data_IF_769084552738
#
_entry.id   IF_769084552738
#
_cell.length_a   1.000
_cell.length_b   1.000
_cell.length_c   1.000
_cell.angle_alpha   90.00
_cell.angle_beta   90.00
_cell.angle_gamma   90.00
#
_symmetry.space_group_name_H-M   'P 1'
#
loop_
_entity.id
_entity.type
_entity.pdbx_description
1 polymer ?
#
# COMPACT_ATOMS: atom_id res chain seq x y z
N UNK A 1 14.37 19.22 13.69
CA UNK A 1 13.28 19.92 13.68
C UNK A 1 12.13 19.36 15.15
N UNK A 2 12.23 17.91 15.49
CA UNK A 2 11.82 17.72 17.29
C UNK A 2 12.09 18.25 18.06
N UNK A 3 13.93 19.11 18.01
CA UNK A 3 14.07 19.44 19.21
C UNK A 3 14.28 20.57 19.51
N UNK A 4 14.62 20.96 20.73
CA UNK A 4 14.97 22.37 20.87
C UNK A 4 15.71 23.30 20.35
N UNK A 5 16.82 22.81 19.68
CA UNK A 5 17.93 23.39 18.70
C UNK A 5 17.46 23.58 17.24
N UNK A 6 16.05 23.10 17.00
CA UNK A 6 15.06 23.22 15.55
C UNK A 6 15.30 25.13 15.26
N UNK A 7 16.17 24.77 13.87
CA UNK A 7 16.09 26.12 12.79
C UNK A 7 15.27 26.52 12.37
N UNK A 8 14.33 27.06 12.30
CA UNK A 8 12.95 27.82 11.76
C UNK A 8 13.17 29.40 11.17
N UNK A 9 14.20 29.58 11.19
CA UNK A 9 14.48 31.16 11.03
C UNK A 9 14.35 31.21 9.92
N UNK A 10 14.24 30.67 8.57
CA UNK A 10 13.81 30.99 7.57
C UNK A 10 12.09 31.16 7.73
N UNK A 11 11.08 30.27 8.25
CA UNK A 11 10.08 31.17 8.41
C UNK A 11 9.56 31.89 9.48
N UNK A 12 10.19 32.01 10.50
CA UNK A 12 9.77 32.98 11.97
C UNK A 12 10.78 33.10 12.61
N UNK A 13 11.16 34.76 13.06
CA UNK A 13 11.81 34.96 14.20
C UNK A 13 12.07 34.23 15.37
N UNK A 14 11.10 33.68 15.85
CA UNK A 14 10.34 32.83 16.57
C UNK A 14 11.41 31.22 17.29
N UNK A 15 11.40 30.88 18.36
CA UNK A 15 12.04 29.85 18.29
C UNK A 15 11.03 29.19 18.54
N UNK A 16 10.54 27.92 17.40
CA UNK A 16 9.56 27.18 17.17
C UNK A 16 10.27 26.05 17.12
N UNK A 17 9.50 24.53 17.65
CA UNK A 17 9.63 23.29 17.20
C UNK A 17 8.79 22.13 16.86
N UNK A 18 8.72 21.17 16.06
CA UNK A 18 7.64 20.23 15.74
C UNK A 18 7.47 19.26 17.43
N UNK A 19 6.35 19.41 17.66
CA UNK A 19 5.85 18.50 18.64
C UNK A 19 5.35 17.14 18.30
N UNK A 20 4.52 17.43 17.17
CA UNK A 20 3.57 16.17 17.06
C UNK A 20 3.40 16.42 14.97
N UNK A 21 3.44 15.06 14.81
CA UNK A 21 2.90 14.97 13.04
C UNK A 21 1.88 13.83 13.55
N UNK A 22 0.99 13.97 13.06
CA UNK A 22 -0.55 13.27 12.40
C UNK A 22 -0.13 12.95 11.30
N UNK A 23 -0.26 11.47 11.21
CA UNK A 23 -0.42 10.84 9.88
C UNK A 23 -1.52 9.55 9.58
N UNK A 24 -2.32 9.68 8.88
CA UNK A 24 -3.75 8.90 9.36
C UNK A 24 -3.80 8.54 7.89
N UNK A 25 -4.24 7.28 7.52
CA UNK A 25 -4.14 6.82 6.24
C UNK A 25 -5.58 5.60 6.48
N UNK A 26 -6.42 5.19 5.23
CA UNK A 26 -7.15 4.43 4.71
C UNK A 26 -7.19 3.36 4.04
N UNK A 27 -7.03 2.97 3.46
CA UNK A 27 -6.88 1.57 2.74
C UNK A 27 -8.09 0.69 2.56
N UNK A 28 -9.30 0.45 1.89
CA UNK A 28 -10.21 -0.61 1.42
C UNK A 28 -9.90 -1.04 0.51
N UNK A 29 -10.01 -2.65 0.29
CA UNK A 29 -9.87 -3.67 -0.62
C UNK A 29 -11.15 -4.55 -1.21
N UNK A 30 -11.48 -4.22 -1.96
CA UNK A 30 -12.84 -4.79 -2.24
C UNK A 30 -12.93 -5.57 -3.84
N UNK A 31 -13.73 -6.62 -3.60
CA UNK A 31 -13.57 -6.99 -5.18
C UNK A 31 -14.07 -6.22 -6.41
N UNK A 32 -15.27 -5.49 -5.99
CA UNK A 32 -15.34 -4.56 -6.90
C UNK A 32 -14.31 -3.75 -7.54
N UNK A 33 -12.90 -3.36 -7.13
CA UNK A 33 -12.31 -2.71 -7.26
C UNK A 33 -10.99 -3.39 -8.79
N UNK A 34 -11.27 -4.75 -8.94
CA UNK A 34 -11.01 -5.81 -9.57
C UNK A 34 -11.58 -6.88 -10.27
N UNK A 35 -13.02 -6.99 -9.87
CA UNK A 35 -14.01 -7.68 -10.44
C UNK A 35 -14.56 -8.10 -11.58
N UNK A 36 -14.03 -7.50 -12.88
CA UNK A 36 -14.16 -7.18 -14.33
C UNK A 36 -13.28 -8.52 -14.94
N UNK A 37 -12.42 -8.93 -14.39
CA UNK A 37 -11.34 -9.37 -15.02
C UNK A 37 -11.05 -11.15 -15.16
N UNK A 38 -11.78 -11.53 -14.32
CA UNK A 38 -12.09 -12.95 -13.95
C UNK A 38 -13.33 -13.46 -13.96
N UNK A 39 -14.36 -13.88 -14.79
CA UNK A 39 -15.53 -14.59 -15.17
C UNK A 39 -15.01 -14.93 -16.58
N UNK A 40 -14.00 -15.02 -17.06
CA UNK A 40 -13.81 -16.06 -18.23
C UNK A 40 -13.77 -17.17 -17.87
N UNK A 41 -14.32 -18.46 -17.66
CA UNK A 41 -14.12 -19.53 -17.62
C UNK A 41 -14.33 -20.42 -18.57
N UNK A 42 -13.72 -20.02 -19.26
CA UNK A 42 -13.53 -20.68 -20.92
C UNK A 42 -12.61 -22.40 -20.75
N UNK A 43 -13.30 -23.34 -20.35
CA UNK A 43 -13.15 -24.31 -19.85
C UNK A 43 -12.66 -24.94 -20.87
N UNK A 44 -11.44 -24.51 -21.99
CA UNK A 44 -10.74 -25.54 -22.78
C UNK A 44 -9.29 -26.13 -22.31
N UNK A 45 -9.65 -27.09 -22.43
CA UNK A 45 -8.40 -28.12 -22.04
C UNK A 45 -7.77 -28.11 -23.01
N UNK A 46 -6.95 -27.12 -23.20
CA UNK A 46 -5.28 -26.87 -23.98
C UNK A 46 -4.52 -28.42 -23.19
N UNK A 47 -4.43 -29.42 -23.89
CA UNK A 47 -3.73 -30.14 -23.75
C UNK A 47 -1.70 -30.34 -23.87
N UNK A 48 -1.28 -29.28 -23.07
CA UNK A 48 -0.22 -29.14 -23.51
C UNK A 48 -0.02 -27.64 -22.23
N UNK A 49 -0.36 -28.26 -20.77
CA UNK A 49 -0.40 -27.27 -19.47
C UNK A 49 0.56 -26.33 -19.08
N UNK A 50 0.26 -25.34 -19.11
CA UNK A 50 1.47 -24.32 -18.79
C UNK A 50 0.83 -24.48 -17.19
N UNK A 51 0.94 -25.05 -16.39
CA UNK A 51 0.38 -24.65 -14.99
C UNK A 51 0.58 -23.53 -14.02
N UNK A 52 -0.91 -22.52 -14.42
CA UNK A 52 -0.90 -21.19 -14.03
C UNK A 52 -0.46 -21.18 -12.70
N UNK A 53 0.53 -20.45 -11.70
CA UNK A 53 1.10 -20.17 -10.61
C UNK A 53 0.18 -19.32 -9.85
N UNK A 54 -0.54 -20.35 -8.69
CA UNK A 54 -1.97 -19.80 -7.94
C UNK A 54 -0.33 -19.19 -6.40
N UNK A 55 -1.40 -17.76 -6.44
CA UNK A 55 -0.66 -16.97 -5.42
C UNK A 55 -1.84 -17.06 -4.34
N UNK A 56 -1.41 -17.71 -2.71
CA UNK A 56 -2.61 -17.18 -1.73
C UNK A 56 -1.99 -16.48 -0.64
N UNK A 57 -3.11 -15.15 -0.63
CA UNK A 57 -2.28 -14.51 0.40
C UNK A 57 -3.08 -14.72 2.06
N UNK A 58 -3.15 -15.94 2.63
CA UNK A 58 -3.87 -16.63 3.36
C UNK A 58 -3.49 -16.30 4.85
N UNK A 59 -2.13 -15.79 4.97
CA UNK A 59 -0.81 -15.14 5.85
C UNK A 59 -0.43 -13.91 5.95
N UNK A 60 -0.07 -13.25 7.07
CA UNK A 60 0.88 -12.36 7.36
C UNK A 60 1.15 -11.92 5.53
N UNK A 61 0.87 -10.50 5.00
CA UNK A 61 1.64 -10.15 3.87
C UNK A 61 2.04 -8.38 4.07
N UNK A 62 3.12 -8.27 3.33
CA UNK A 62 3.30 -6.61 3.14
C UNK A 62 2.69 -6.51 1.34
N UNK A 63 2.53 -5.32 1.39
CA UNK A 63 1.98 -4.53 -0.03
C UNK A 63 2.15 -3.18 -0.45
N UNK A 64 2.63 -2.98 -1.87
CA UNK A 64 2.79 -1.50 -2.21
C UNK A 64 1.41 -1.21 -3.02
N UNK A 65 1.20 -0.10 -2.85
CA UNK A 65 0.61 0.62 -4.12
C UNK A 65 1.84 2.16 -4.70
N UNK A 66 2.02 1.51 -5.86
CA UNK A 66 3.21 2.72 -6.51
C UNK A 66 2.24 2.98 -8.10
N UNK A 67 2.60 4.46 -8.40
CA UNK A 67 2.26 4.99 -9.08
C UNK A 67 3.26 4.22 -10.48
N UNK A 68 2.51 3.65 -11.53
CA UNK A 68 3.73 2.71 -12.28
C UNK A 68 4.43 3.60 -13.26
N UNK A 69 4.21 4.97 -13.41
CA UNK A 69 4.81 5.83 -14.51
C UNK A 69 6.08 6.33 -13.49
N UNK A 70 6.03 7.32 -12.73
CA UNK A 70 7.06 7.80 -11.48
C UNK A 70 7.18 6.33 -11.21
N UNK A 71 7.05 5.34 -10.52
CA UNK A 71 7.24 4.61 -9.96
C UNK A 71 7.75 4.83 -8.41
N UNK A 72 7.25 5.91 -7.78
CA UNK A 72 7.00 6.55 -6.98
C UNK A 72 5.81 5.77 -5.86
N UNK A 73 6.50 5.12 -4.43
CA UNK A 73 5.64 4.61 -3.45
C UNK A 73 4.42 5.56 -3.25
N UNK A 74 3.21 5.34 -3.34
CA UNK A 74 2.00 5.88 -2.78
C UNK A 74 1.29 5.20 -1.28
N UNK A 75 1.70 4.21 -1.38
CA UNK A 75 0.62 3.47 0.44
C UNK A 75 2.08 2.04 0.33
N UNK A 76 2.41 1.88 1.64
CA UNK A 76 2.72 0.87 1.54
C UNK A 76 2.50 0.37 3.20
N UNK A 77 2.46 -0.95 3.36
CA UNK A 77 1.94 -1.18 4.72
C UNK A 77 2.01 -3.00 4.89
N UNK A 78 1.65 -3.40 6.07
CA UNK A 78 1.36 -5.16 6.23
C UNK A 78 0.32 -5.20 6.83
N UNK A 79 -0.37 -6.67 6.08
CA UNK A 79 -1.41 -6.87 6.77
C UNK A 79 -1.18 -8.29 7.74
N UNK A 80 -1.92 -8.28 8.44
CA UNK A 80 -1.09 -9.25 9.48
C UNK A 80 -2.12 -10.30 10.17
N UNK A 81 -3.74 -10.37 9.34
CA UNK A 81 -4.77 -10.87 9.83
C UNK A 81 -5.20 -10.00 10.50
N UNK A 82 -6.62 -10.79 10.84
CA UNK A 82 -7.98 -9.84 11.18
C UNK A 82 -7.25 -9.88 12.85
N UNK A 83 -7.92 -8.55 13.69
CA UNK A 83 -7.70 -8.37 14.63
C UNK A 83 -8.83 -8.65 15.52
N UNK A 84 -8.52 -9.12 16.47
CA UNK A 84 -9.77 -10.05 17.29
C UNK A 84 -10.50 -8.20 18.32
#
# INVERSE_FOLDING_TARGET
MFSLNANFTRFTDQHLQVTNIIHKAFLEVSEKGTEAAAATILAIQESGGISAKVFHCDRPFMFLIMDNNTKNLIFTGAYLGPTM
#
